data_IF_770642032114
#
_entry.id   IF_770642032114
#
_cell.length_a   1.000
_cell.length_b   1.000
_cell.length_c   1.000
_cell.angle_alpha   90.00
_cell.angle_beta   90.00
_cell.angle_gamma   90.00
#
_symmetry.space_group_name_H-M   'P 1'
#
loop_
_entity.id
_entity.type
_entity.pdbx_description
1 polymer ?
#
# COMPACT_ATOMS: atom_id res chain seq x y z
N UNK A 1 -61.68 23.81 -31.38
CA UNK A 1 -61.11 23.31 -29.97
C UNK A 1 -60.50 22.67 -30.28
N UNK A 2 -59.18 22.49 -30.33
CA UNK A 2 -58.06 21.35 -30.28
C UNK A 2 -57.03 21.74 -29.20
N UNK A 3 -57.32 21.49 -28.28
CA UNK A 3 -56.62 21.58 -27.27
C UNK A 3 -54.94 20.76 -26.99
N UNK A 4 -53.94 21.26 -27.58
CA UNK A 4 -52.60 21.20 -27.89
C UNK A 4 -51.91 20.57 -26.23
N UNK A 5 -51.79 19.84 -25.54
CA UNK A 5 -50.63 19.85 -24.18
C UNK A 5 -49.61 18.91 -24.76
N UNK A 6 -48.46 19.31 -24.96
CA UNK A 6 -47.34 18.73 -25.21
C UNK A 6 -46.55 19.26 -23.78
N UNK A 7 -46.71 17.85 -22.81
CA UNK A 7 -45.84 17.96 -21.34
C UNK A 7 -44.43 17.21 -21.64
N UNK A 8 -43.56 18.33 -21.68
CA UNK A 8 -41.97 18.44 -21.96
C UNK A 8 -41.48 17.70 -20.56
N UNK A 9 -41.51 16.21 -19.86
CA UNK A 9 -41.21 15.47 -18.65
C UNK A 9 -39.58 15.66 -18.55
N UNK A 10 -38.95 16.68 -18.08
CA UNK A 10 -37.62 16.95 -17.74
C UNK A 10 -36.77 15.89 -17.29
N UNK A 11 -36.04 14.97 -17.92
CA UNK A 11 -35.41 13.63 -17.18
C UNK A 11 -34.36 14.53 -16.21
N UNK A 12 -34.89 14.14 -15.37
CA UNK A 12 -34.42 14.21 -13.78
C UNK A 12 -32.63 13.39 -14.33
N UNK A 13 -31.97 13.57 -14.55
CA UNK A 13 -30.47 12.89 -14.16
C UNK A 13 -30.55 12.43 -12.51
N UNK A 14 -31.08 11.76 -12.03
CA UNK A 14 -30.78 11.24 -10.87
C UNK A 14 -28.86 9.94 -11.03
N UNK A 15 -28.08 11.00 -10.37
CA UNK A 15 -27.41 10.18 -10.03
C UNK A 15 -27.08 9.36 -9.49
N UNK A 16 -26.91 8.07 -10.39
CA UNK A 16 -26.64 6.74 -9.82
C UNK A 16 -25.84 6.54 -8.45
N UNK A 17 -25.78 6.82 -7.65
CA UNK A 17 -24.96 6.26 -6.24
C UNK A 17 -24.37 5.25 -6.15
N UNK A 18 -23.42 4.88 -6.42
CA UNK A 18 -22.79 3.79 -6.09
C UNK A 18 -22.98 3.18 -4.52
N UNK A 19 -23.58 1.95 -4.64
CA UNK A 19 -24.06 0.84 -3.20
C UNK A 19 -22.72 1.17 -2.45
N UNK A 20 -22.53 1.25 -1.08
CA UNK A 20 -21.83 1.39 -0.42
C UNK A 20 -20.60 0.17 0.20
N UNK A 21 -21.13 -0.76 -0.40
CA UNK A 21 -21.00 -2.00 -0.36
C UNK A 21 -19.77 -2.31 -1.55
N UNK A 22 -19.63 -1.58 -2.45
CA UNK A 22 -18.56 -1.51 -3.47
C UNK A 22 -17.38 -0.11 -2.95
N UNK A 23 -17.54 0.64 -2.11
CA UNK A 23 -16.80 1.79 -1.79
C UNK A 23 -15.78 0.88 -0.53
N UNK A 24 -16.07 -0.17 0.29
CA UNK A 24 -15.58 -1.10 1.18
C UNK A 24 -14.50 -2.13 0.41
N UNK A 25 -15.50 -2.95 -0.85
CA UNK A 25 -14.42 -3.46 -1.58
C UNK A 25 -13.08 -2.74 -1.99
N UNK A 26 -13.31 -1.07 -2.69
CA UNK A 26 -12.47 -0.51 -3.43
C UNK A 26 -11.52 -0.15 -2.23
N UNK A 27 -11.67 0.04 -1.31
CA UNK A 27 -11.02 0.46 0.16
C UNK A 27 -9.94 -0.89 0.29
N UNK A 28 -11.06 -2.32 0.73
CA UNK A 28 -10.06 -3.46 0.75
C UNK A 28 -8.65 -3.71 -0.31
N UNK A 29 -9.35 -3.49 -1.45
CA UNK A 29 -8.89 -3.47 -2.64
C UNK A 29 -7.33 -2.78 -2.81
N UNK A 30 -7.63 -1.41 -2.12
CA UNK A 30 -6.68 -0.61 -2.00
C UNK A 30 -5.77 -0.41 -0.92
N UNK A 31 -5.98 -1.26 0.43
CA UNK A 31 -5.19 -1.40 1.76
C UNK A 31 -4.44 -2.70 1.52
N UNK A 32 -5.45 -4.20 0.67
CA UNK A 32 -4.23 -4.91 0.44
C UNK A 32 -2.98 -4.72 -0.71
N UNK A 33 -2.74 -3.55 -1.95
CA UNK A 33 -2.24 -3.44 -2.51
C UNK A 33 -0.96 -2.76 -1.63
N UNK A 34 -1.45 -1.65 -1.01
CA UNK A 34 -0.81 -0.77 -0.02
C UNK A 34 0.24 -1.74 0.77
N UNK A 35 -0.12 -2.81 1.42
CA UNK A 35 0.22 -4.03 2.00
C UNK A 35 1.55 -3.97 1.59
N UNK A 36 1.65 -5.01 0.16
CA UNK A 36 2.27 -5.33 -0.57
C UNK A 36 3.04 -4.05 -1.10
N UNK A 37 3.03 -3.22 -1.32
CA UNK A 37 4.11 -2.17 -1.98
C UNK A 37 4.83 -1.31 -0.50
N UNK A 38 4.49 -1.48 0.94
CA UNK A 38 4.85 -0.56 1.80
C UNK A 38 5.99 -1.88 2.41
N UNK A 39 5.75 -3.36 1.96
CA UNK A 39 6.57 -4.12 2.57
C UNK A 39 7.47 -4.35 1.32
N UNK A 40 7.59 -4.18 0.40
CA UNK A 40 8.42 -3.99 -1.03
C UNK A 40 9.17 -2.71 -0.56
N UNK A 41 8.81 -1.69 -0.38
CA UNK A 41 9.49 -0.49 -0.37
C UNK A 41 10.20 -0.34 1.02
N UNK A 42 10.38 -1.25 2.42
CA UNK A 42 10.89 -1.50 3.40
C UNK A 42 11.89 -2.15 2.99
N UNK A 43 11.36 -3.80 2.62
CA UNK A 43 12.66 -4.59 2.65
C UNK A 43 13.67 -4.21 1.62
N UNK A 44 13.06 -3.33 0.26
CA UNK A 44 13.94 -2.99 -0.90
C UNK A 44 15.04 -1.78 -0.42
N UNK A 45 14.84 -1.16 0.88
CA UNK A 45 15.41 0.04 1.06
C UNK A 45 16.39 -0.77 2.15
N UNK A 46 16.81 -2.34 2.50
CA UNK A 46 17.37 -2.66 3.11
C UNK A 46 18.45 -4.25 2.12
N UNK A 47 18.26 -3.98 1.03
CA UNK A 47 18.92 -4.95 0.57
C UNK A 47 20.68 -4.55 0.22
N UNK A 48 20.64 -3.20 0.57
CA UNK A 48 22.09 -2.68 0.04
C UNK A 48 22.57 -1.34 -1.08
N UNK A 49 21.67 -1.75 -1.60
CA UNK A 49 21.71 -1.19 -3.28
C UNK A 49 20.76 0.25 -3.46
N UNK A 50 21.41 0.71 -4.32
CA UNK A 50 20.55 2.31 -4.99
C UNK A 50 19.15 1.63 -5.49
N UNK A 51 18.13 1.93 -5.58
CA UNK A 51 17.01 1.97 -6.19
C UNK A 51 16.74 2.79 -7.07
N UNK A 52 16.58 2.61 -8.20
CA UNK A 52 16.43 3.95 -9.29
C UNK A 52 15.16 3.41 -10.31
N UNK A 53 14.48 3.99 -10.43
CA UNK A 53 13.01 3.63 -11.25
C UNK A 53 12.43 4.72 -12.18
N UNK A 54 12.60 4.25 -13.67
CA UNK A 54 11.83 5.54 -14.23
C UNK A 54 10.65 5.77 -14.43
N UNK A 55 10.25 7.29 -14.51
CA UNK A 55 9.05 7.71 -14.44
C UNK A 55 8.19 7.05 -15.79
N UNK A 56 7.23 6.81 -15.90
CA UNK A 56 6.46 6.30 -17.16
C UNK A 56 5.24 7.14 -17.60
N UNK A 57 5.47 7.89 -18.55
CA UNK A 57 4.28 9.16 -18.89
C UNK A 57 3.50 8.65 -19.30
N UNK A 58 3.49 8.07 -20.04
CA UNK A 58 2.61 7.27 -21.23
C UNK A 58 1.34 6.13 -20.80
N UNK A 59 1.42 6.59 -19.23
CA UNK A 59 0.11 5.56 -18.79
C UNK A 59 -1.15 6.52 -18.69
N UNK A 60 -0.88 8.04 -19.34
CA UNK A 60 -2.22 9.36 -19.85
C UNK A 60 -2.50 8.81 -21.23
N UNK A 61 -2.16 7.87 -21.62
CA UNK A 61 -2.47 7.90 -23.45
C UNK A 61 -3.97 7.60 -23.57
N UNK A 62 -4.81 8.07 -24.99
CA UNK A 62 -5.90 8.20 -24.96
C UNK A 62 -7.32 6.45 -25.01
N UNK A 63 -6.11 5.41 -24.41
CA UNK A 63 -6.62 4.10 -24.16
C UNK A 63 -7.53 3.63 -22.75
N UNK A 64 -7.33 5.36 -21.87
CA UNK A 64 -7.84 4.63 -20.35
C UNK A 64 -8.86 4.52 -20.32
N UNK A 65 -10.18 4.96 -21.19
CA UNK A 65 -11.42 5.10 -21.44
C UNK A 65 -11.90 3.65 -22.01
N UNK A 66 -11.26 4.02 -22.82
CA UNK A 66 -11.65 3.03 -23.93
C UNK A 66 -11.24 1.51 -23.44
N UNK A 67 -9.97 0.89 -22.40
CA UNK A 67 -9.80 -0.29 -22.37
C UNK A 67 -10.64 -0.51 -20.77
N UNK A 68 -11.00 0.74 -20.06
CA UNK A 68 -11.75 0.70 -18.87
C UNK A 68 -13.47 -0.06 -19.53
N UNK A 69 -13.66 0.89 -20.35
CA UNK A 69 -15.10 0.14 -21.22
C UNK A 69 -15.28 -0.95 -21.52
N UNK A 70 -13.85 -0.95 -22.82
CA UNK A 70 -13.91 -1.67 -23.92
C UNK A 70 -13.46 -3.58 -22.88
N UNK A 71 -13.16 -3.64 -22.15
CA UNK A 71 -12.60 -5.20 -21.09
C UNK A 71 -13.59 -4.64 -19.78
N UNK A 72 -14.55 -5.70 -19.66
CA UNK A 72 -15.15 -5.76 -18.47
C UNK A 72 -14.35 -6.18 -17.37
N UNK A 73 -13.37 -6.47 -17.28
CA UNK A 73 -12.28 -7.01 -16.08
C UNK A 73 -10.74 -6.11 -16.55
N UNK A 74 -10.53 -4.82 -16.76
CA UNK A 74 -9.56 -3.82 -17.17
C UNK A 74 -8.57 -4.19 -15.58
N UNK A 75 -8.16 -5.18 -15.61
CA UNK A 75 -6.63 -5.27 -14.55
C UNK A 75 -5.96 -3.52 -13.73
N UNK A 76 -7.06 -3.16 -13.34
CA UNK A 76 -5.76 -1.90 -12.55
C UNK A 76 -4.12 -2.61 -11.91
N UNK A 77 -3.49 -3.16 -12.97
CA UNK A 77 -2.68 -3.90 -12.13
C UNK A 77 -1.51 -3.43 -12.52
N UNK A 78 -1.23 -2.44 -13.63
CA UNK A 78 -0.16 -1.95 -14.08
C UNK A 78 0.66 -0.54 -13.22
N UNK A 79 0.33 -0.23 -12.05
CA UNK A 79 0.90 0.66 -11.05
C UNK A 79 -0.12 0.78 -10.07
N UNK A 80 -0.47 0.20 -9.30
CA UNK A 80 -1.32 0.57 -7.79
C UNK A 80 -0.69 1.47 -7.22
N UNK A 81 -1.02 2.95 -7.80
CA UNK A 81 -0.53 4.15 -6.70
C UNK A 81 0.37 5.58 -7.51
N UNK A 82 0.58 5.04 -8.66
CA UNK A 82 1.42 5.69 -9.56
C UNK A 82 3.06 6.31 -9.27
N UNK A 83 3.06 4.90 -8.72
CA UNK A 83 4.74 4.71 -7.88
C UNK A 83 4.99 3.20 -9.24
N UNK A 84 6.24 3.75 -9.72
CA UNK A 84 7.19 2.80 -10.17
C UNK A 84 8.08 1.88 -9.22
N UNK A 85 7.93 0.65 -8.85
CA UNK A 85 8.60 0.10 -7.89
C UNK A 85 8.86 -1.56 -8.49
N UNK A 86 10.08 -1.52 -8.72
CA UNK A 86 10.75 -3.02 -9.18
C UNK A 86 9.85 -4.28 -9.13
N UNK A 87 9.98 -5.47 -9.17
CA UNK A 87 9.33 -6.66 -9.24
C UNK A 87 10.01 -7.69 -8.08
N UNK A 88 9.54 -7.65 -7.11
CA UNK A 88 10.66 -8.59 -6.03
C UNK A 88 9.61 -9.72 -5.89
N UNK A 89 9.83 -11.38 -6.70
CA UNK A 89 8.64 -11.81 -6.33
C UNK A 89 8.77 -12.73 -5.32
N UNK A 90 10.31 -12.97 -4.31
CA UNK A 90 10.20 -13.36 -3.20
C UNK A 90 10.01 -12.62 -2.07
N UNK A 91 9.79 -11.27 -2.18
CA UNK A 91 9.08 -10.52 -0.93
C UNK A 91 7.74 -10.50 -1.02
N UNK A 92 7.14 -10.40 -2.51
CA UNK A 92 5.97 -10.84 -2.95
C UNK A 92 5.18 -12.34 -2.15
N UNK A 93 5.88 -12.96 -2.45
CA UNK A 93 5.16 -14.43 -1.65
C UNK A 93 5.21 -14.39 -0.13
N UNK A 94 6.41 -13.69 0.50
CA UNK A 94 7.03 -13.29 2.01
C UNK A 94 5.66 -12.47 2.63
N UNK A 95 5.17 -11.45 1.60
CA UNK A 95 3.83 -10.41 1.87
C UNK A 95 2.82 -11.58 1.79
N UNK A 96 2.34 -12.33 1.01
CA UNK A 96 1.14 -13.14 0.88
C UNK A 96 1.23 -14.12 1.91
N UNK A 97 2.32 -14.79 2.36
CA UNK A 97 2.55 -15.58 3.43
C UNK A 97 2.09 -14.94 4.34
N UNK A 98 2.66 -13.74 5.16
CA UNK A 98 2.10 -13.12 6.18
C UNK A 98 0.94 -13.01 6.36
N UNK A 99 0.40 -12.49 5.35
CA UNK A 99 -1.22 -11.96 5.13
C UNK A 99 -2.27 -13.26 5.02
N UNK A 100 -1.85 -14.62 4.57
CA UNK A 100 -2.17 -15.19 4.62
C UNK A 100 -4.23 -15.17 3.90
N UNK A 101 -4.43 -14.51 2.91
CA UNK A 101 -6.00 -13.74 2.57
C UNK A 101 -6.30 -12.89 3.72
N UNK A 102 -5.73 -12.41 4.48
CA UNK A 102 -6.64 -11.13 5.16
C UNK A 102 -5.88 -10.15 5.68
N UNK A 103 -6.03 -9.27 5.84
CA UNK A 103 -5.84 -7.76 5.69
C UNK A 103 -5.34 -6.97 7.09
N UNK A 104 -4.90 -6.11 7.61
CA UNK A 104 -4.59 -5.25 8.25
C UNK A 104 -5.66 -4.97 9.10
N UNK A 105 -6.22 -5.16 10.98
CA UNK A 105 -7.58 -5.08 11.18
C UNK A 105 -7.27 -3.95 12.42
N UNK A 106 -7.86 -3.60 13.38
CA UNK A 106 -7.54 -3.33 14.44
C UNK A 106 -7.05 -4.12 15.15
N UNK A 107 -6.20 -3.39 16.31
CA UNK A 107 -5.21 -4.63 17.11
C UNK A 107 -4.61 -5.80 16.07
N UNK A 108 -4.28 -5.69 15.10
CA UNK A 108 -3.78 -6.71 14.30
C UNK A 108 -2.85 -6.22 13.16
N UNK A 109 -2.05 -5.92 13.37
CA UNK A 109 -1.17 -4.38 12.02
C UNK A 109 -0.62 -5.45 11.20
N UNK A 110 0.08 -5.26 9.80
CA UNK A 110 1.18 -6.35 9.23
C UNK A 110 2.71 -5.36 9.59
N UNK A 111 3.47 -6.10 10.56
CA UNK A 111 4.44 -5.85 10.69
C UNK A 111 6.11 -6.26 10.13
N UNK A 112 6.56 -5.33 9.26
CA UNK A 112 8.32 -5.66 9.29
C UNK A 112 8.89 -6.02 9.89
N UNK A 113 9.56 -6.67 10.34
CA UNK A 113 11.02 -6.70 10.89
C UNK A 113 12.34 -6.74 10.53
N UNK A 114 13.29 -5.63 10.67
CA UNK A 114 14.14 -5.43 10.26
C UNK A 114 15.55 -6.16 11.44
N UNK A 115 16.37 -7.30 11.02
CA UNK A 115 17.36 -7.55 11.92
C UNK A 115 18.58 -7.42 11.05
N UNK A 116 19.49 -7.55 12.23
CA UNK A 116 21.30 -8.19 11.44
C UNK A 116 21.75 -9.30 12.50
N UNK A 117 22.13 -10.33 11.08
CA UNK A 117 22.62 -11.43 11.94
C UNK A 117 24.00 -11.54 11.14
N UNK A 118 24.86 -11.51 12.70
CA UNK A 118 26.64 -11.65 12.24
C UNK A 118 26.62 -12.88 11.42
N UNK A 119 28.20 -12.89 11.43
CA UNK A 119 28.93 -14.05 10.82
C UNK A 119 28.76 -15.41 11.85
N UNK A 120 28.86 -15.01 13.17
CA UNK A 120 29.06 -16.03 14.45
C UNK A 120 27.70 -16.58 14.91
N UNK A 121 26.71 -15.48 14.35
CA UNK A 121 25.18 -16.21 14.24
C UNK A 121 24.14 -15.68 15.29
N UNK A 122 25.17 -14.17 15.87
CA UNK A 122 24.11 -13.37 16.92
C UNK A 122 22.80 -12.85 15.57
N UNK A 123 21.79 -12.54 16.69
CA UNK A 123 20.53 -11.87 15.84
C UNK A 123 20.59 -10.60 16.29
N UNK A 124 20.45 -9.46 15.88
CA UNK A 124 19.75 -7.96 16.69
C UNK A 124 18.60 -7.35 15.87
N UNK A 125 17.81 -7.22 16.57
CA UNK A 125 16.58 -6.17 15.35
C UNK A 125 16.85 -5.02 15.91
N UNK A 126 16.77 -4.51 14.32
CA UNK A 126 17.32 -3.05 14.19
C UNK A 126 15.38 -2.20 13.93
N UNK A 127 15.23 -2.47 13.40
CA UNK A 127 13.45 -1.89 13.14
C UNK A 127 12.18 -2.86 13.03
N UNK A 128 11.52 -2.10 13.77
CA UNK A 128 10.16 -3.00 13.49
C UNK A 128 8.92 -1.78 13.12
N UNK A 129 9.09 -1.80 11.59
CA UNK A 129 7.79 -1.11 11.03
C UNK A 129 6.30 -1.85 11.10
N UNK A 130 5.63 -1.14 11.18
CA UNK A 130 3.91 -1.41 11.39
C UNK A 130 3.02 -0.83 10.33
N UNK A 131 1.58 -1.61 9.86
CA UNK A 131 0.97 -0.91 9.44
C UNK A 131 -0.23 -1.35 9.73
N UNK A 132 -0.81 -0.17 10.93
CA UNK A 132 -2.17 -0.85 10.96
C UNK A 132 -3.54 0.46 10.48
N UNK A 133 -4.16 -0.36 10.77
CA UNK A 133 -5.83 0.24 10.32
C UNK A 133 -6.45 0.88 11.79
N UNK A 134 -6.99 1.66 11.89
CA UNK A 134 -6.82 2.10 13.05
C UNK A 134 -9.33 1.73 13.03
N UNK A 135 -9.47 1.71 14.65
CA UNK A 135 -11.18 1.67 14.81
C UNK A 135 -11.74 2.89 14.02
N UNK A 136 -13.01 2.45 13.28
CA UNK A 136 -13.53 4.57 13.08
C UNK A 136 -14.01 4.82 14.49
N UNK A 137 -13.46 6.01 14.20
CA UNK A 137 -13.69 7.23 15.20
C UNK A 137 -15.17 7.52 14.91
N UNK A 138 -15.77 7.76 16.08
CA UNK A 138 -17.24 8.06 16.26
C UNK A 138 -17.00 9.55 15.65
N UNK A 139 -16.37 10.37 15.19
CA UNK A 139 -16.50 11.78 14.97
C UNK A 139 -15.64 11.83 13.08
N UNK A 140 -15.76 10.72 12.70
CA UNK A 140 -15.65 10.31 11.26
C UNK A 140 -16.91 10.78 10.60
N UNK A 141 -17.10 11.79 9.89
CA UNK A 141 -18.29 12.02 9.00
C UNK A 141 -18.08 11.36 7.69
N UNK A 142 -19.18 10.31 7.40
CA UNK A 142 -19.28 9.40 6.21
C UNK A 142 -19.23 10.51 5.10
N UNK A 143 -18.11 10.02 4.68
CA UNK A 143 -17.26 10.94 3.16
C UNK A 143 -18.05 10.37 2.22
N UNK A 144 -18.78 10.85 1.25
CA UNK A 144 -20.28 10.62 0.01
C UNK A 144 -19.06 9.69 -0.63
N UNK A 145 -19.62 8.18 -1.29
CA UNK A 145 -19.11 7.11 -1.54
C UNK A 145 -17.98 6.79 -2.82
N UNK A 146 -18.73 8.23 -3.70
CA UNK A 146 -18.00 8.17 -5.20
C UNK A 146 -16.58 9.39 -4.85
N UNK A 147 -16.88 10.43 -3.99
CA UNK A 147 -15.35 11.33 -4.02
C UNK A 147 -14.72 10.70 -2.98
N UNK A 148 -14.61 9.78 -2.01
CA UNK A 148 -13.64 9.20 -0.80
C UNK A 148 -12.71 7.84 -1.86
N UNK A 149 -13.50 7.20 -2.46
CA UNK A 149 -12.45 6.08 -3.13
C UNK A 149 -10.89 6.83 -4.10
N UNK A 150 -11.12 7.89 -4.89
CA UNK A 150 -10.05 8.50 -5.56
C UNK A 150 -9.02 8.92 -4.02
N UNK A 151 -10.01 9.78 -3.16
CA UNK A 151 -8.79 10.90 -2.27
C UNK A 151 -8.48 9.45 -1.26
N UNK A 152 -9.04 8.71 -0.88
CA UNK A 152 -8.52 7.68 -0.57
C UNK A 152 -7.05 6.78 -1.09
N UNK A 153 -7.05 6.86 -2.10
CA UNK A 153 -6.34 6.27 -3.15
C UNK A 153 -4.99 7.45 -2.84
N UNK A 154 -4.94 8.70 -3.15
CA UNK A 154 -4.13 9.62 -3.72
C UNK A 154 -3.62 9.66 -1.91
N UNK A 155 -4.40 9.63 -0.68
CA UNK A 155 -3.29 9.79 0.48
C UNK A 155 -2.60 8.33 0.89
N UNK A 156 -3.31 7.53 0.09
CA UNK A 156 -2.53 6.06 0.67
C UNK A 156 -0.89 6.13 -0.37
N UNK A 157 -1.06 6.55 -1.58
CA UNK A 157 0.13 6.85 -2.81
C UNK A 157 1.11 8.24 -1.78
N UNK A 158 0.62 9.13 -1.65
CA UNK A 158 1.60 10.23 -0.59
C UNK A 158 2.24 9.55 0.23
N UNK A 159 1.63 8.95 1.18
CA UNK A 159 2.04 7.82 2.47
C UNK A 159 2.76 7.15 1.81
N UNK A 160 2.73 6.35 0.48
CA UNK A 160 3.89 5.40 0.21
C UNK A 160 5.34 5.97 -0.56
N UNK A 161 5.14 7.65 -0.71
CA UNK A 161 6.07 8.32 -0.85
C UNK A 161 6.94 8.94 0.05
N UNK A 162 6.24 8.92 0.94
CA UNK A 162 6.77 9.40 2.64
C UNK A 162 7.11 8.26 3.24
N UNK A 163 6.82 6.55 3.22
CA UNK A 163 7.70 6.02 3.74
C UNK A 163 8.95 5.39 2.46
N UNK A 164 8.82 5.80 1.31
CA UNK A 164 10.15 5.67 0.48
C UNK A 164 11.19 6.53 0.70
N UNK A 165 11.15 7.66 1.35
CA UNK A 165 12.27 8.46 2.11
C UNK A 165 12.40 8.50 3.56
N UNK A 166 11.20 7.96 4.19
CA UNK A 166 11.41 7.86 5.56
C UNK A 166 12.56 6.39 6.14
N UNK A 167 12.02 5.38 5.28
CA UNK A 167 13.05 3.86 5.07
C UNK A 167 14.30 4.36 4.98
N UNK A 168 14.82 5.79 4.36
CA UNK A 168 16.52 5.92 4.03
C UNK A 168 16.90 6.95 4.86
N UNK A 169 16.04 7.08 5.80
CA UNK A 169 16.84 8.69 7.02
C UNK A 169 17.18 7.82 8.29
N UNK A 170 16.37 6.34 8.22
CA UNK A 170 16.57 5.66 9.56
C UNK A 170 18.18 4.91 9.65
N UNK A 171 18.80 4.64 10.98
CA UNK A 171 20.36 4.36 10.95
C UNK A 171 20.99 3.02 10.59
N UNK A 172 19.56 2.00 9.95
CA UNK A 172 19.46 0.83 9.86
C UNK A 172 19.55 0.80 7.96
N UNK A 173 19.34 2.18 7.27
CA UNK A 173 19.64 2.25 5.98
C UNK A 173 20.96 2.50 6.10
N UNK A 174 21.87 3.27 6.89
CA UNK A 174 23.12 3.12 6.71
C UNK A 174 23.92 2.11 6.73
N UNK A 175 23.21 1.18 7.98
CA UNK A 175 23.96 -0.23 8.41
C UNK A 175 23.72 -1.18 7.08
N UNK A 176 22.47 -1.12 6.62
CA UNK A 176 22.10 -2.32 5.38
C UNK A 176 22.94 -1.85 4.08
N UNK A 177 23.92 -0.74 4.14
CA UNK A 177 24.71 -0.39 2.61
C UNK A 177 25.71 -0.84 2.66
N UNK A 178 26.42 -1.55 4.54
CA UNK A 178 27.51 -1.71 4.64
C UNK A 178 27.66 -2.96 4.73
N UNK A 179 26.55 -3.90 5.01
CA UNK A 179 26.43 -5.20 5.14
C UNK A 179 27.51 -6.33 4.24
N UNK A 180 27.91 -7.16 4.84
CA UNK A 180 29.03 -8.71 4.44
C UNK A 180 29.04 -9.29 4.57
N UNK A 181 29.34 -10.47 4.08
CA UNK A 181 29.03 -12.20 4.67
C UNK A 181 30.03 -12.31 5.09
N UNK A 182 31.03 -11.42 5.53
CA UNK A 182 32.07 -11.84 6.32
C UNK A 182 31.75 -11.33 7.90
N UNK A 183 31.18 -10.12 7.37
CA UNK A 183 30.81 -9.47 9.03
C UNK A 183 28.90 -9.52 9.42
N UNK A 184 28.34 -9.44 8.70
CA UNK A 184 26.99 -9.25 8.96
C UNK A 184 25.87 -9.24 7.50
N UNK A 185 24.83 -9.98 7.35
CA UNK A 185 23.69 -9.98 6.57
C UNK A 185 22.10 -9.39 7.24
N UNK A 186 22.07 -8.37 5.97
CA UNK A 186 20.42 -7.88 6.67
C UNK A 186 19.15 -9.33 7.11
N UNK A 187 18.62 -9.23 7.73
CA UNK A 187 17.29 -10.11 7.10
C UNK A 187 16.44 -9.20 7.39
N UNK A 188 15.13 -9.58 6.93
CA UNK A 188 13.59 -9.26 7.00
C UNK A 188 12.26 -10.62 7.45
N UNK A 189 11.55 -10.06 8.08
CA UNK A 189 10.69 -10.73 8.78
C UNK A 189 8.96 -10.20 8.99
N UNK A 190 8.27 -10.81 7.90
CA UNK A 190 6.89 -9.95 7.78
C UNK A 190 5.37 -11.21 8.30
N UNK A 191 5.16 -10.35 9.16
CA UNK A 191 3.74 -10.94 9.65
C UNK A 191 2.99 -9.95 10.13
N UNK A 192 1.61 -10.84 10.29
CA UNK A 192 0.54 -10.32 10.45
C UNK A 192 0.76 -10.18 12.49
N UNK A 193 0.37 -9.26 13.25
CA UNK A 193 -0.09 -9.62 14.67
C UNK A 193 0.68 -8.29 15.66
N UNK A 194 0.85 -8.42 16.69
CA UNK A 194 1.36 -6.90 17.46
C UNK A 194 3.10 -7.50 17.40
N UNK A 195 3.75 -6.26 17.46
CA UNK A 195 4.84 -5.72 17.11
C UNK A 195 5.44 -6.47 18.52
N UNK A 196 6.97 -7.43 17.94
CA UNK A 196 7.60 -7.35 19.12
C UNK A 196 9.08 -6.76 19.15
N UNK A 197 8.38 -5.88 20.38
CA UNK A 197 9.35 -4.07 20.17
C UNK A 197 10.60 -4.61 21.09
N UNK A 198 10.17 -5.87 22.14
CA UNK A 198 11.03 -6.10 23.62
C UNK A 198 12.56 -6.02 23.31
N UNK A 199 12.68 -6.73 21.70
CA UNK A 199 13.87 -6.82 20.92
C UNK A 199 14.60 -5.68 20.08
N UNK A 200 14.07 -4.90 20.39
CA UNK A 200 15.01 -3.04 19.75
C UNK A 200 15.76 -2.40 20.53
N UNK A 201 15.68 -2.82 21.92
CA UNK A 201 16.94 -2.69 23.37
C UNK A 201 15.75 -1.40 23.89
N UNK A 202 16.83 -1.04 24.94
CA UNK A 202 15.92 0.27 25.70
C UNK A 202 16.94 1.31 25.08
N UNK A 203 15.86 2.56 24.79
CA UNK A 203 15.98 3.90 24.70
C UNK A 203 16.89 4.15 25.76
N UNK A 204 18.35 4.68 25.93
CA UNK A 204 18.98 5.42 26.89
C UNK A 204 18.50 6.92 27.36
#
# INVERSE_FOLDING_TARGET
MASGSSTMSRFSHTALSKPANSAQSDFENYLHALCFKAVQVIVEARLGERISTPSKPDVFGTDWVLSVWARGKLSQKVFKFNIALNKQEEVRKETKKALSGSLPSPGIPLCVEISLKTSDGDVMTLECWQLNVDEPSPSSSPVSPGKSSYLVYNRMSALLKTLISVTRTTPAYGVSRRQSRDAYVICYRVYLGQPTTDTLGKLF
#
